data_IF_375839906936
#
_entry.id   IF_375839906936
#
_cell.length_a   1.000
_cell.length_b   1.000
_cell.length_c   1.000
_cell.angle_alpha   90.00
_cell.angle_beta   90.00
_cell.angle_gamma   90.00
#
_symmetry.space_group_name_H-M   'P 1'
#
loop_
_entity.id
_entity.type
_entity.pdbx_description
1 polymer ?
#
# COMPACT_ATOMS: atom_id res chain seq x y z
N UNK A 1 -3.90 -5.20 15.21
CA UNK A 1 -5.44 -5.00 15.08
C UNK A 1 -5.21 -3.60 14.32
N UNK A 2 -6.47 -3.45 13.26
CA UNK A 2 -6.42 -2.81 11.61
C UNK A 2 -7.57 -2.12 12.19
N UNK A 3 -7.51 -0.62 11.70
CA UNK A 3 -8.44 0.54 12.02
C UNK A 3 -9.11 0.72 10.83
N UNK A 4 -10.42 0.85 10.44
CA UNK A 4 -11.86 1.41 9.09
C UNK A 4 -12.56 2.03 9.97
N UNK A 5 -12.93 2.88 8.80
CA UNK A 5 -14.07 3.68 8.91
C UNK A 5 -14.74 2.66 7.99
N UNK A 6 -16.09 2.60 8.71
CA UNK A 6 -17.03 1.65 7.55
C UNK A 6 -18.00 2.67 6.73
N UNK A 7 -18.72 2.08 5.94
CA UNK A 7 -19.94 3.14 5.11
C UNK A 7 -20.90 3.95 5.81
N UNK A 8 -21.13 3.69 7.21
CA UNK A 8 -22.06 4.33 7.81
C UNK A 8 -21.04 5.69 8.67
N UNK A 9 -19.54 5.58 8.08
CA UNK A 9 -18.78 6.76 8.83
C UNK A 9 -18.48 6.31 10.46
N UNK A 10 -18.52 4.76 10.81
CA UNK A 10 -18.41 4.57 12.11
C UNK A 10 -17.23 4.09 11.89
N UNK A 11 -16.20 4.23 13.34
CA UNK A 11 -14.38 3.95 13.33
C UNK A 11 -15.18 2.10 13.64
N UNK A 12 -14.31 1.51 13.24
CA UNK A 12 -14.17 0.17 13.65
C UNK A 12 -12.80 -0.54 13.40
N UNK A 13 -13.09 -1.13 14.40
CA UNK A 13 -11.25 -2.24 14.97
C UNK A 13 -11.80 -3.51 14.92
N UNK A 14 -10.58 -3.79 14.07
CA UNK A 14 -10.49 -5.49 13.56
C UNK A 14 -9.59 -5.83 14.67
N UNK A 15 -9.61 -6.97 15.35
CA UNK A 15 -8.46 -8.03 16.36
C UNK A 15 -8.40 -9.40 15.44
N UNK A 16 -7.09 -9.55 15.51
CA UNK A 16 -6.14 -11.39 15.10
C UNK A 16 -5.34 -11.03 16.43
N UNK A 17 -5.14 -12.77 16.54
CA UNK A 17 -4.42 -13.13 17.53
C UNK A 17 -3.31 -13.80 16.20
N UNK A 18 -2.48 -13.27 16.91
CA UNK A 18 -1.02 -14.47 16.07
C UNK A 18 -0.54 -15.20 17.29
N UNK A 19 -0.55 -16.75 17.25
CA UNK A 19 0.09 -17.34 18.60
C UNK A 19 1.10 -18.29 17.49
N UNK A 20 2.06 -19.33 18.20
CA UNK A 20 2.62 -20.25 17.66
C UNK A 20 2.32 -21.51 18.63
N UNK A 21 2.12 -22.55 18.13
CA UNK A 21 1.50 -24.13 18.96
C UNK A 21 2.61 -25.02 17.73
N UNK A 22 3.36 -26.31 18.98
CA UNK A 22 4.50 -26.85 18.16
C UNK A 22 4.87 -26.37 16.47
N UNK A 23 5.53 -25.03 16.52
CA UNK A 23 6.40 -24.39 15.70
C UNK A 23 5.57 -23.93 14.62
N UNK A 24 4.15 -24.05 14.34
CA UNK A 24 3.26 -24.09 13.74
C UNK A 24 2.36 -22.26 14.38
N UNK A 25 2.28 -21.21 12.91
CA UNK A 25 1.96 -20.04 13.68
C UNK A 25 0.96 -19.96 12.84
N UNK A 26 0.07 -19.60 13.51
CA UNK A 26 -2.02 -19.50 13.50
C UNK A 26 -1.92 -17.97 13.15
N UNK A 27 -2.76 -17.24 12.61
CA UNK A 27 -3.78 -16.19 12.81
C UNK A 27 -4.64 -16.60 12.84
N UNK A 28 -5.69 -15.85 13.89
CA UNK A 28 -7.16 -16.29 13.62
C UNK A 28 -7.57 -14.80 14.40
N UNK A 29 -8.68 -14.71 13.62
CA UNK A 29 -9.67 -13.90 13.74
C UNK A 29 -9.77 -13.61 15.16
N UNK A 30 -10.37 -12.92 15.43
CA UNK A 30 -10.97 -12.67 17.19
C UNK A 30 -12.56 -11.73 16.93
N UNK A 31 -12.30 -10.95 16.60
CA UNK A 31 -13.41 -9.83 16.30
C UNK A 31 -13.23 -8.81 15.17
N UNK A 32 -14.06 -8.07 15.18
CA UNK A 32 -14.47 -6.46 14.53
C UNK A 32 -15.26 -5.79 15.54
N UNK A 33 -15.17 -4.57 15.79
CA UNK A 33 -16.18 -4.04 16.79
C UNK A 33 -15.94 -2.94 16.83
N UNK A 34 -16.58 -1.65 17.08
CA UNK A 34 -16.89 -0.28 17.44
C UNK A 34 -15.77 -0.14 18.72
N UNK A 35 -15.03 0.58 18.80
CA UNK A 35 -14.48 0.96 20.22
C UNK A 35 -15.18 2.30 20.84
N UNK A 36 -15.63 2.73 21.96
CA UNK A 36 -15.99 4.18 22.30
C UNK A 36 -15.35 5.42 21.80
N UNK A 37 -14.14 5.55 21.26
CA UNK A 37 -13.50 6.18 20.71
C UNK A 37 -12.08 6.24 20.30
N UNK A 38 -11.51 6.57 19.42
CA UNK A 38 -10.23 6.31 19.08
C UNK A 38 -9.01 7.01 20.07
N UNK A 39 -9.26 7.34 21.29
CA UNK A 39 -8.19 7.60 22.00
C UNK A 39 -7.59 5.86 22.99
N UNK A 40 -6.30 6.09 23.11
CA UNK A 40 -5.85 5.11 23.59
C UNK A 40 -6.58 4.23 24.83
N UNK A 41 -7.25 5.03 25.46
CA UNK A 41 -7.77 4.46 26.95
C UNK A 41 -9.02 3.45 26.58
N UNK A 42 -9.96 4.35 25.52
CA UNK A 42 -10.89 3.26 25.22
C UNK A 42 -10.65 2.10 24.45
N UNK A 43 -9.69 2.29 23.59
CA UNK A 43 -8.94 1.09 22.59
C UNK A 43 -8.37 -0.06 23.84
N UNK A 44 -8.01 0.46 24.97
CA UNK A 44 -7.04 -0.45 26.07
C UNK A 44 -8.53 -1.05 26.38
N UNK A 45 -9.63 -0.46 27.09
CA UNK A 45 -10.47 -1.18 27.25
C UNK A 45 -11.54 -2.01 26.54
N UNK A 46 -11.34 -1.37 25.04
CA UNK A 46 -12.03 -2.45 24.02
C UNK A 46 -11.62 -3.45 23.73
N UNK A 47 -9.83 -3.65 23.80
CA UNK A 47 -9.25 -5.03 23.35
C UNK A 47 -9.32 -5.93 24.54
N UNK A 48 -9.13 -5.37 26.00
CA UNK A 48 -9.53 -6.08 27.01
C UNK A 48 -10.52 -6.79 27.08
N UNK A 49 -11.39 -5.82 26.82
CA UNK A 49 -12.78 -6.48 26.75
C UNK A 49 -12.98 -7.59 25.54
N UNK A 50 -12.65 -7.31 24.88
CA UNK A 50 -13.04 -7.72 23.19
C UNK A 50 -11.88 -9.60 23.94
N UNK A 51 -10.76 -9.39 24.50
CA UNK A 51 -10.10 -10.53 24.93
C UNK A 51 -10.98 -11.22 25.97
N UNK A 52 -11.68 -10.86 26.79
CA UNK A 52 -12.15 -11.66 27.65
C UNK A 52 -13.30 -12.14 27.27
N UNK A 53 -13.91 -11.14 26.43
CA UNK A 53 -15.40 -12.10 25.64
C UNK A 53 -15.01 -13.02 24.97
N UNK A 54 -13.83 -13.99 24.23
CA UNK A 54 -13.53 -14.38 23.77
C UNK A 54 -12.68 -16.02 24.59
N UNK A 55 -12.62 -15.83 26.19
CA UNK A 55 -12.12 -16.68 26.93
C UNK A 55 -10.70 -16.70 26.67
N UNK A 56 -10.03 -15.53 26.37
CA UNK A 56 -8.56 -14.98 25.86
C UNK A 56 -7.98 -14.80 27.66
N UNK A 57 -8.71 -14.14 28.62
CA UNK A 57 -8.48 -13.24 29.68
C UNK A 57 -6.75 -14.09 30.18
N UNK A 58 -7.19 -15.64 30.63
CA UNK A 58 -6.10 -15.99 31.37
C UNK A 58 -5.10 -15.78 30.74
N UNK A 59 -4.94 -15.92 29.32
CA UNK A 59 -4.00 -15.65 28.37
C UNK A 59 -3.12 -14.16 28.20
N UNK A 60 -3.36 -13.19 28.61
CA UNK A 60 -2.71 -11.98 28.35
C UNK A 60 -1.56 -12.01 29.28
N UNK A 61 -1.17 -12.28 30.12
CA UNK A 61 0.34 -12.40 30.54
C UNK A 61 1.08 -13.45 29.47
N UNK A 62 0.75 -13.81 28.50
CA UNK A 62 1.65 -14.31 27.05
C UNK A 62 1.88 -13.43 25.86
N UNK A 63 1.06 -12.31 26.21
CA UNK A 63 1.30 -11.10 24.74
C UNK A 63 2.54 -10.39 24.96
N UNK A 64 3.44 -11.00 23.63
CA UNK A 64 4.54 -10.89 23.88
C UNK A 64 4.72 -9.34 22.32
N UNK A 65 3.42 -9.27 22.07
CA UNK A 65 3.53 -8.57 20.83
C UNK A 65 2.35 -8.10 20.43
N UNK A 66 2.34 -6.38 19.82
CA UNK A 66 1.07 -6.22 19.42
C UNK A 66 1.56 -5.17 18.23
N UNK A 67 0.87 -5.23 16.87
CA UNK A 67 1.07 -4.83 15.63
C UNK A 67 -0.37 -4.12 15.47
N UNK A 68 -0.09 -2.79 14.88
CA UNK A 68 -0.70 -1.80 13.95
C UNK A 68 -0.57 -1.15 13.27
N UNK A 69 -1.13 0.05 12.77
CA UNK A 69 -0.81 0.85 11.86
C UNK A 69 0.25 2.40 12.16
N UNK A 70 0.00 2.08 13.44
CA UNK A 70 1.18 2.76 13.91
C UNK A 70 0.91 4.41 14.18
N UNK A 71 -0.36 4.80 14.09
CA UNK A 71 -1.17 6.40 14.50
C UNK A 71 -0.74 6.25 15.94
N UNK A 72 -0.70 7.63 16.57
CA UNK A 72 -0.19 7.80 17.56
C UNK A 72 -0.82 7.53 19.22
N UNK A 73 -1.80 7.27 18.87
CA UNK A 73 -3.29 6.61 19.90
C UNK A 73 -2.65 5.32 19.89
N UNK A 74 -1.64 5.11 18.72
CA UNK A 74 -1.48 3.18 18.80
C UNK A 74 -0.37 3.18 19.71
N UNK A 75 0.65 3.62 19.11
CA UNK A 75 2.51 4.13 18.96
C UNK A 75 2.75 5.13 19.72
N UNK A 76 2.13 5.63 20.54
CA UNK A 76 2.56 6.91 20.83
C UNK A 76 3.54 6.99 22.34
N UNK A 77 4.58 7.78 22.51
CA UNK A 77 5.45 6.83 23.53
C UNK A 77 4.94 7.46 25.38
N UNK A 78 3.58 7.96 24.96
CA UNK A 78 3.10 8.80 26.48
C UNK A 78 1.79 7.88 26.55
N UNK A 79 1.28 8.80 25.51
CA UNK A 79 -0.45 7.97 25.76
C UNK A 79 -0.91 7.12 24.14
N UNK A 80 0.15 6.19 23.91
CA UNK A 80 -0.20 4.95 22.37
C UNK A 80 -0.57 3.86 23.37
N UNK A 81 -1.53 3.48 22.85
CA UNK A 81 -2.54 2.06 23.14
C UNK A 81 -1.04 0.47 24.00
N UNK A 82 0.09 1.09 23.17
CA UNK A 82 1.16 0.14 23.44
C UNK A 82 1.41 0.35 24.95
N UNK A 83 1.92 1.77 24.81
CA UNK A 83 2.53 2.17 26.57
C UNK A 83 1.68 2.19 26.99
N UNK A 84 0.28 1.83 27.05
CA UNK A 84 -0.52 1.95 28.15
C UNK A 84 -0.72 0.43 28.35
N UNK A 85 -0.46 -0.53 27.48
CA UNK A 85 -0.22 -2.30 28.01
C UNK A 85 1.20 -2.74 28.73
N UNK A 86 2.16 -1.66 27.81
CA UNK A 86 3.51 -1.75 28.65
C UNK A 86 3.08 -1.38 30.23
N UNK A 87 2.30 -0.99 30.75
CA UNK A 87 2.45 -0.22 32.32
C UNK A 87 1.62 -1.61 33.03
N UNK A 88 0.92 -2.68 31.83
CA UNK A 88 0.89 -4.07 33.00
C UNK A 88 1.38 -5.05 31.90
N UNK A 89 2.18 -4.94 31.32
CA UNK A 89 2.78 -6.05 30.36
C UNK A 89 4.16 -5.58 30.16
N UNK A 90 5.29 -5.54 30.42
CA UNK A 90 6.74 -4.64 30.86
C UNK A 90 7.16 -5.13 29.13
N UNK A 91 7.00 -6.12 29.30
CA UNK A 91 7.53 -7.21 27.46
C UNK A 91 6.45 -7.14 26.12
N UNK A 92 5.82 -6.20 26.34
CA UNK A 92 4.95 -6.54 25.15
C UNK A 92 5.78 -5.07 24.19
N UNK A 93 6.12 -5.86 23.07
CA UNK A 93 6.35 -5.43 21.47
C UNK A 93 5.20 -4.53 20.84
N UNK A 94 5.84 -2.88 20.88
CA UNK A 94 4.46 -2.17 19.81
C UNK A 94 5.29 -2.68 18.25
N UNK A 95 4.65 -3.41 17.12
CA UNK A 95 4.95 -3.57 15.83
C UNK A 95 3.96 -2.37 15.27
N UNK A 96 4.80 -1.67 14.39
CA UNK A 96 4.22 -0.89 13.21
C UNK A 96 4.39 -1.78 12.23
N UNK A 97 2.73 -1.66 11.28
CA UNK A 97 2.91 -3.08 10.26
C UNK A 97 3.79 -2.54 9.41
N UNK A 98 4.64 -3.03 9.01
CA UNK A 98 5.83 -3.26 7.64
C UNK A 98 5.29 -2.96 6.38
N UNK A 99 4.09 -3.41 5.90
CA UNK A 99 3.12 -2.86 4.70
C UNK A 99 2.87 -1.52 5.15
N UNK A 100 2.34 -0.88 5.55
CA UNK A 100 2.01 0.19 6.03
C UNK A 100 2.67 1.15 6.05
N UNK A 101 3.86 1.27 6.31
CA UNK A 101 4.99 1.74 6.17
C UNK A 101 6.00 2.16 5.09
N UNK A 102 5.86 0.80 4.26
CA UNK A 102 5.85 1.45 2.86
C UNK A 102 4.89 1.68 2.10
N UNK A 103 3.88 2.14 2.09
CA UNK A 103 2.88 2.61 1.39
C UNK A 103 2.37 4.39 2.32
N UNK A 104 3.31 4.56 3.20
CA UNK A 104 3.76 6.14 4.08
C UNK A 104 4.89 6.58 3.02
N UNK A 105 5.62 5.84 3.31
CA UNK A 105 7.29 5.87 2.39
C UNK A 105 6.67 6.21 0.67
N UNK A 106 6.50 5.22 -0.01
CA UNK A 106 5.65 6.06 -1.23
C UNK A 106 4.65 7.09 -1.03
N UNK A 107 3.65 7.57 -0.22
CA UNK A 107 3.10 8.57 -0.63
C UNK A 107 3.84 10.34 0.03
N UNK A 108 4.88 9.82 1.27
CA UNK A 108 5.40 10.80 0.98
C UNK A 108 6.72 11.48 0.13
N UNK A 109 7.33 9.84 -0.46
CA UNK A 109 7.77 10.64 -1.83
C UNK A 109 7.50 10.93 -3.13
N UNK A 110 6.44 10.84 -3.06
CA UNK A 110 5.51 11.56 -4.20
C UNK A 110 4.86 12.69 -3.65
N UNK A 111 5.01 13.36 -2.20
CA UNK A 111 3.56 14.37 -1.73
C UNK A 111 4.27 15.66 -2.45
N UNK A 112 3.55 16.36 -2.88
CA UNK A 112 3.54 17.96 -3.44
C UNK A 112 4.44 17.56 -5.02
N UNK A 113 4.77 16.29 -5.72
CA UNK A 113 5.03 16.18 -7.20
C UNK A 113 3.76 16.74 -7.89
N UNK A 114 3.88 17.81 -8.82
CA UNK A 114 2.83 17.96 -10.09
C UNK A 114 2.43 17.15 -10.67
N UNK A 115 3.24 16.38 -10.96
CA UNK A 115 2.65 15.44 -11.96
C UNK A 115 2.11 14.40 -11.64
N UNK A 116 2.63 13.83 -10.01
CA UNK A 116 1.77 12.65 -9.46
C UNK A 116 0.27 13.42 -8.70
N UNK A 117 0.44 14.34 -8.51
CA UNK A 117 -1.27 15.06 -8.09
C UNK A 117 -2.48 15.34 -9.69
N UNK A 118 -1.58 15.16 -10.83
CA UNK A 118 -2.62 15.85 -12.29
C UNK A 118 -2.73 14.32 -12.60
N UNK A 119 -1.89 13.39 -12.49
CA UNK A 119 -2.10 11.95 -12.73
C UNK A 119 -3.06 11.69 -11.67
N UNK A 120 -3.00 11.33 -10.45
CA UNK A 120 -4.41 11.30 -9.25
C UNK A 120 -5.13 11.74 -9.96
N UNK A 121 -5.44 13.10 -10.17
CA UNK A 121 -7.20 13.73 -10.73
C UNK A 121 -6.96 13.48 -11.55
N UNK A 122 -6.68 12.88 -12.70
CA UNK A 122 -6.90 11.76 -13.91
C UNK A 122 -7.55 10.57 -13.68
N UNK A 123 -6.85 9.89 -12.80
CA UNK A 123 -7.10 8.46 -12.69
C UNK A 123 -8.58 8.49 -11.47
N UNK A 124 -8.44 9.66 -10.60
CA UNK A 124 -9.68 9.96 -9.82
C UNK A 124 -10.56 10.16 -10.50
N UNK A 125 -10.07 11.06 -11.39
CA UNK A 125 -11.58 11.97 -12.42
C UNK A 125 -12.55 10.71 -13.28
N UNK A 126 -11.77 10.45 -13.86
CA UNK A 126 -11.96 8.82 -14.63
C UNK A 126 -13.14 7.81 -13.56
N UNK A 127 -12.45 7.79 -12.51
CA UNK A 127 -13.02 6.46 -11.82
C UNK A 127 -14.56 6.90 -11.46
N UNK A 128 -14.34 8.63 -11.11
CA UNK A 128 -16.14 9.16 -10.61
C UNK A 128 -16.75 9.54 -11.85
N UNK A 129 -15.94 9.81 -12.94
CA UNK A 129 -17.18 9.96 -13.95
C UNK A 129 -17.93 8.80 -14.43
N UNK A 130 -17.22 7.80 -14.63
CA UNK A 130 -18.14 6.51 -14.72
C UNK A 130 -18.75 5.78 -13.64
N UNK A 131 -18.04 5.86 -12.62
CA UNK A 131 -18.71 5.25 -10.94
C UNK A 131 -20.05 6.08 -11.20
N UNK A 132 -20.20 7.00 -11.36
CA UNK A 132 -21.29 7.95 -10.81
C UNK A 132 -22.39 8.18 -12.10
N UNK A 133 -22.17 7.38 -13.30
CA UNK A 133 -23.46 7.50 -14.12
C UNK A 133 -23.53 6.18 -15.15
N UNK A 134 -24.38 5.77 -15.16
CA UNK A 134 -24.33 4.41 -16.13
C UNK A 134 -24.88 5.02 -17.26
N UNK A 135 -24.94 6.10 -17.66
CA UNK A 135 -24.78 6.63 -19.09
C UNK A 135 -23.42 6.83 -19.33
N UNK A 136 -22.60 7.36 -18.66
CA UNK A 136 -21.41 7.16 -19.01
C UNK A 136 -20.52 5.87 -19.34
N UNK A 137 -20.80 4.90 -18.49
CA UNK A 137 -20.42 3.35 -18.42
C UNK A 137 -20.89 2.85 -19.71
N UNK A 138 -21.99 3.13 -20.18
CA UNK A 138 -22.77 2.09 -21.51
C UNK A 138 -21.88 2.69 -22.37
N UNK A 139 -21.90 4.07 -22.79
CA UNK A 139 -21.24 4.90 -23.95
C UNK A 139 -19.57 3.96 -23.71
N UNK A 140 -18.98 4.07 -22.79
CA UNK A 140 -17.14 3.28 -22.74
C UNK A 140 -17.31 2.29 -23.21
N UNK A 141 -19.28 0.83 -22.76
CA UNK A 141 -18.63 -0.14 -22.96
C UNK A 141 -18.39 -0.15 -24.81
N UNK A 142 -19.52 0.52 -25.53
CA UNK A 142 -19.92 0.85 -27.00
C UNK A 142 -18.73 1.58 -27.55
N UNK A 143 -17.99 2.21 -26.87
CA UNK A 143 -16.45 2.64 -27.57
C UNK A 143 -15.16 1.36 -27.23
N UNK A 144 -15.69 0.56 -26.24
CA UNK A 144 -14.99 -0.40 -26.56
C UNK A 144 -15.32 -1.73 -27.32
N UNK A 145 -16.55 -2.08 -27.07
CA UNK A 145 -16.85 -2.96 -28.50
C UNK A 145 -16.48 -2.61 -30.04
N UNK A 146 -17.25 -1.32 -30.30
CA UNK A 146 -16.35 -0.45 -31.98
C UNK A 146 -14.65 -0.51 -31.93
N UNK A 147 -14.19 -0.06 -30.99
CA UNK A 147 -12.84 -0.53 -31.14
C UNK A 147 -12.24 -2.17 -30.64
N UNK A 148 -13.03 -2.78 -30.75
CA UNK A 148 -12.75 -4.01 -30.93
C UNK A 148 -11.66 -4.53 -29.19
N UNK A 149 -11.87 -3.74 -28.75
CA UNK A 149 -10.77 -3.54 -27.20
C UNK A 149 -11.41 -4.41 -26.11
N UNK A 150 -10.52 -5.66 -25.48
CA UNK A 150 -10.59 -5.80 -24.50
C UNK A 150 -10.65 -5.17 -23.04
N UNK A 151 -11.41 -3.88 -22.99
CA UNK A 151 -10.79 -2.78 -21.69
C UNK A 151 -11.68 -3.05 -20.34
N UNK A 152 -11.21 -2.46 -19.45
CA UNK A 152 -12.00 -2.61 -18.06
C UNK A 152 -12.25 -1.40 -18.05
N UNK A 153 -13.28 -1.08 -16.56
CA UNK A 153 -13.94 0.15 -16.28
C UNK A 153 -12.34 0.58 -15.27
N UNK A 154 -12.30 2.42 -15.21
CA UNK A 154 -11.00 2.51 -14.45
C UNK A 154 -11.23 2.04 -12.73
N UNK A 155 -10.10 2.20 -11.90
CA UNK A 155 -10.13 1.81 -10.97
C UNK A 155 -10.17 3.22 -9.95
N UNK A 156 -10.42 2.37 -8.80
CA UNK A 156 -10.38 3.95 -7.50
C UNK A 156 -8.75 3.64 -7.34
N UNK A 157 -7.83 4.67 -6.83
CA UNK A 157 -6.19 4.97 -6.41
C UNK A 157 -6.53 4.99 -5.45
N UNK A 158 -7.67 5.60 -4.90
CA UNK A 158 -7.57 5.92 -3.13
C UNK A 158 -7.95 4.52 -2.52
N UNK A 159 -7.67 4.30 -0.79
CA UNK A 159 -8.19 3.23 -0.22
C UNK A 159 -6.73 2.92 0.99
N UNK A 160 -6.86 2.40 1.45
CA UNK A 160 -6.00 1.60 2.41
C UNK A 160 -5.15 1.46 2.27
N UNK A 161 -4.77 0.58 0.67
CA UNK A 161 -3.54 0.14 -0.04
C UNK A 161 -3.11 0.79 -1.28
N UNK A 162 -2.45 2.00 -1.33
CA UNK A 162 -1.99 2.99 -1.97
C UNK A 162 -1.55 2.25 -3.16
N UNK A 163 -0.64 1.52 -3.46
CA UNK A 163 0.46 0.80 -4.42
C UNK A 163 -0.57 -0.02 -4.69
N UNK A 164 -0.98 -0.99 -4.46
CA UNK A 164 -1.94 -2.09 -5.48
C UNK A 164 -2.88 -1.20 -6.13
N UNK A 165 -3.53 -0.49 -5.61
CA UNK A 165 -4.77 0.97 -5.66
C UNK A 165 -4.56 1.45 -7.31
N UNK A 166 -2.88 1.78 -7.02
CA UNK A 166 -2.23 2.91 -8.23
C UNK A 166 -1.70 1.88 -9.12
N UNK A 167 -1.32 1.04 -9.03
CA UNK A 167 -1.25 0.14 -10.20
C UNK A 167 -2.22 -0.90 -10.94
N UNK A 168 -3.43 -0.82 -10.02
CA UNK A 168 -4.75 -1.78 -10.98
C UNK A 168 -5.09 -0.18 -11.59
N UNK A 169 -5.24 0.61 -11.19
CA UNK A 169 -5.61 2.00 -11.85
C UNK A 169 -4.87 2.43 -13.21
N UNK A 170 -3.71 2.21 -12.77
CA UNK A 170 -2.57 2.53 -14.35
C UNK A 170 -2.96 1.65 -15.42
N UNK A 171 -2.92 0.14 -14.71
CA UNK A 171 -3.20 -1.09 -15.66
C UNK A 171 -4.65 -0.86 -16.47
N UNK A 172 -5.50 -0.45 -16.08
CA UNK A 172 -7.03 -0.15 -16.16
C UNK A 172 -6.59 1.22 -17.13
N UNK A 173 -6.11 1.80 -16.94
CA UNK A 173 -5.91 3.59 -18.24
C UNK A 173 -5.18 2.91 -19.19
N UNK A 174 -4.25 1.98 -18.86
CA UNK A 174 -3.71 1.90 -19.95
C UNK A 174 -4.42 0.73 -20.81
N UNK A 175 -4.95 -0.57 -20.38
CA UNK A 175 -5.80 -1.59 -20.75
C UNK A 175 -7.64 -0.60 -21.68
N UNK A 176 -7.53 0.50 -21.40
CA UNK A 176 -8.55 0.77 -21.90
C UNK A 176 -8.31 2.22 -22.57
N UNK A 177 -7.36 2.96 -22.69
CA UNK A 177 -6.86 4.29 -23.11
C UNK A 177 -7.36 4.64 -24.36
N UNK A 178 -7.74 3.91 -25.39
CA UNK A 178 -8.18 4.53 -26.46
C UNK A 178 -9.36 4.68 -26.84
N UNK A 179 -10.26 3.59 -25.45
CA UNK A 179 -11.54 4.24 -25.48
C UNK A 179 -12.04 5.12 -24.57
N UNK A 180 -11.09 5.15 -23.60
CA UNK A 180 -11.20 6.34 -22.71
C UNK A 180 -11.19 7.90 -23.85
N UNK A 181 -10.09 8.24 -24.54
CA UNK A 181 -9.51 9.10 -25.09
C UNK A 181 -10.93 9.49 -26.27
N UNK A 182 -11.20 8.46 -26.54
CA UNK A 182 -12.33 8.40 -27.98
C UNK A 182 -13.60 8.81 -27.33
N UNK A 183 -14.13 8.73 -26.20
CA UNK A 183 -15.26 8.81 -25.40
C UNK A 183 -15.54 10.37 -24.78
N UNK A 184 -13.80 10.20 -24.29
CA UNK A 184 -13.98 11.59 -23.52
C UNK A 184 -14.37 12.93 -24.32
N UNK A 185 -13.44 12.88 -25.46
CA UNK A 185 -13.41 13.29 -26.36
C UNK A 185 -14.58 14.12 -27.50
N UNK A 186 -15.62 13.00 -27.50
CA UNK A 186 -16.57 13.11 -27.91
C UNK A 186 -17.51 13.83 -27.17
N UNK A 187 -17.84 13.05 -25.71
CA UNK A 187 -18.63 14.26 -24.71
C UNK A 187 -17.80 15.83 -24.02
N UNK A 188 -17.03 15.78 -24.96
CA UNK A 188 -16.39 17.08 -24.15
C UNK A 188 -16.95 18.61 -24.51
N UNK A 189 -17.83 18.50 -25.62
CA UNK A 189 -18.67 19.37 -26.02
C UNK A 189 -19.72 20.00 -25.52
N UNK A 190 -19.72 19.02 -24.36
CA UNK A 190 -21.12 19.39 -23.97
C UNK A 190 -21.37 18.90 -22.49
N UNK A 191 -20.01 17.86 -22.22
CA UNK A 191 -19.75 18.29 -20.79
C UNK A 191 -18.06 18.46 -19.83
N UNK A 192 -18.33 19.71 -18.86
CA UNK A 192 -16.94 20.35 -18.90
C UNK A 192 -16.33 19.29 -18.10
N UNK A 193 -16.24 18.61 -17.24
CA UNK A 193 -15.70 17.04 -16.93
C UNK A 193 -15.20 16.27 -17.52
N UNK A 194 -15.70 15.89 -18.53
CA UNK A 194 -15.12 15.32 -19.71
C UNK A 194 -13.65 16.15 -20.75
N UNK A 195 -14.53 16.94 -20.90
CA UNK A 195 -13.49 18.02 -21.72
C UNK A 195 -11.74 18.39 -20.56
N UNK A 196 -11.91 18.58 -19.22
CA UNK A 196 -11.03 18.74 -18.10
C UNK A 196 -10.45 16.89 -18.36
N UNK A 197 -10.63 16.07 -17.84
CA UNK A 197 -10.20 14.64 -18.32
C UNK A 197 -9.51 14.20 -19.79
N UNK A 198 -10.29 14.76 -20.92
CA UNK A 198 -10.18 14.40 -21.89
C UNK A 198 -8.02 14.95 -22.49
N UNK A 199 -8.46 16.48 -21.85
CA UNK A 199 -7.08 17.44 -21.87
C UNK A 199 -5.97 16.72 -20.90
N UNK A 200 -6.42 16.07 -20.08
CA UNK A 200 -5.41 15.13 -18.88
C UNK A 200 -4.47 14.55 -19.55
N UNK A 201 -6.03 13.33 -20.15
CA UNK A 201 -5.68 11.58 -20.85
C UNK A 201 -4.62 11.92 -22.44
N UNK A 202 -4.98 13.55 -22.90
CA UNK A 202 -3.73 13.46 -24.04
C UNK A 202 -2.24 14.94 -23.95
N UNK A 203 -1.89 14.73 -22.20
CA UNK A 203 -1.29 15.26 -21.88
C UNK A 203 0.19 14.22 -21.71
N UNK A 204 0.90 14.91 -23.16
CA UNK A 204 2.36 14.00 -22.66
C UNK A 204 3.23 13.79 -21.37
N UNK A 205 3.48 14.74 -20.55
CA UNK A 205 3.48 15.10 -19.87
C UNK A 205 2.98 14.09 -18.74
N UNK A 206 1.87 14.04 -18.85
CA UNK A 206 0.89 13.04 -17.57
C UNK A 206 0.84 11.51 -17.84
N UNK A 207 0.87 11.31 -19.32
CA UNK A 207 1.01 9.95 -19.61
C UNK A 207 2.13 9.55 -20.18
N UNK A 208 3.83 10.10 -19.80
CA UNK A 208 4.89 9.62 -20.00
C UNK A 208 5.40 9.51 -18.51
N UNK A 209 4.42 10.31 -17.54
CA UNK A 209 5.17 10.11 -16.09
C UNK A 209 4.03 9.03 -15.45
N UNK A 210 2.59 8.81 -16.12
CA UNK A 210 1.91 7.57 -15.50
C UNK A 210 2.44 6.12 -16.22
N UNK A 211 3.52 6.20 -17.20
CA UNK A 211 3.83 4.80 -17.62
C UNK A 211 5.40 4.45 -17.03
N UNK A 212 6.32 5.87 -16.79
CA UNK A 212 7.29 5.78 -15.39
C UNK A 212 6.96 5.25 -14.69
N UNK A 213 5.99 5.73 -13.71
CA UNK A 213 5.36 5.29 -12.64
C UNK A 213 4.93 3.77 -12.55
N UNK A 214 4.07 3.30 -13.23
CA UNK A 214 3.92 2.02 -13.82
C UNK A 214 5.02 1.18 -13.59
N UNK A 215 6.05 1.32 -14.02
CA UNK A 215 7.56 0.51 -13.86
C UNK A 215 8.21 0.58 -12.22
N UNK A 216 7.93 2.19 -11.76
CA UNK A 216 8.47 1.83 -11.13
C UNK A 216 8.16 1.60 -9.36
N UNK A 217 6.69 1.31 -9.50
CA UNK A 217 5.64 0.56 -8.55
C UNK A 217 5.79 -0.33 -8.32
N UNK A 218 6.03 -1.25 -9.51
CA UNK A 218 6.07 -2.86 -9.93
C UNK A 218 6.77 -3.16 -8.55
N UNK A 219 8.15 -3.36 -8.59
CA UNK A 219 8.67 -3.65 -7.24
C UNK A 219 8.45 -3.34 -5.92
N UNK A 220 7.84 -2.12 -5.70
CA UNK A 220 7.33 -1.59 -4.97
C UNK A 220 5.76 -2.62 -4.49
N UNK A 221 5.25 -2.40 -5.32
CA UNK A 221 3.66 -4.03 -4.51
C UNK A 221 4.20 -4.99 -4.60
N UNK A 222 5.07 -5.61 -5.42
CA UNK A 222 5.80 -6.85 -4.64
C UNK A 222 6.32 -6.90 -3.66
N UNK A 223 7.01 -6.19 -2.79
CA UNK A 223 7.57 -5.59 -1.91
C UNK A 223 6.06 -5.31 -0.89
N UNK A 224 5.02 -4.74 -1.09
CA UNK A 224 4.06 -4.48 -0.41
C UNK A 224 3.15 -6.12 -0.07
N UNK A 225 2.89 -6.72 -0.93
CA UNK A 225 2.63 -7.78 -0.76
C UNK A 225 3.33 -8.70 0.25
N UNK A 226 4.73 -8.75 -0.33
CA UNK A 226 5.45 -10.08 0.79
C UNK A 226 5.59 -9.33 2.25
N UNK A 227 5.34 -8.28 2.25
CA UNK A 227 5.61 -7.44 3.83
C UNK A 227 4.23 -8.19 4.20
N UNK A 228 2.88 -8.66 3.22
CA UNK A 228 1.61 -9.01 4.13
C UNK A 228 1.59 -10.79 4.35
N UNK A 229 3.15 -11.13 4.07
CA UNK A 229 2.89 -12.94 3.74
C UNK A 229 2.59 -12.82 5.70
N UNK A 230 1.81 -13.80 6.21
CA UNK A 230 1.33 -14.34 7.81
C UNK A 230 2.69 -15.14 7.94
N UNK A 231 3.52 -15.26 7.29
CA UNK A 231 4.49 -16.46 8.00
C UNK A 231 5.84 -15.35 7.78
N UNK A 232 6.27 -14.50 7.37
CA UNK A 232 7.35 -13.39 7.08
C UNK A 232 7.82 -12.76 8.30
N UNK A 233 9.18 -13.21 8.25
CA UNK A 233 10.07 -12.99 9.45
C UNK A 233 10.60 -11.17 9.56
N UNK A 234 10.81 -10.33 10.70
CA UNK A 234 12.23 -9.52 10.40
C UNK A 234 13.06 -9.77 9.37
N UNK A 235 13.54 -10.99 9.45
CA UNK A 235 14.85 -10.83 8.55
C UNK A 235 14.70 -11.02 7.32
N UNK A 236 13.35 -11.78 6.81
CA UNK A 236 12.92 -11.84 5.52
C UNK A 236 12.13 -10.57 5.30
N UNK A 237 12.28 -9.10 5.87
CA UNK A 237 11.47 -8.39 5.68
C UNK A 237 12.37 -7.57 5.05
N UNK A 238 13.64 -7.56 5.90
CA UNK A 238 14.82 -6.84 6.05
C UNK A 238 15.44 -6.90 4.60
N UNK A 239 16.00 -8.67 3.78
CA UNK A 239 16.02 -8.64 3.10
C UNK A 239 15.04 -8.50 1.77
N UNK A 240 14.16 -8.40 1.84
CA UNK A 240 12.85 -7.99 1.03
C UNK A 240 12.68 -6.75 0.35
N UNK A 241 12.96 -5.84 1.88
CA UNK A 241 13.30 -4.65 1.66
C UNK A 241 14.73 -3.91 0.56
N UNK A 242 15.75 -4.33 0.72
CA UNK A 242 17.31 -4.05 0.31
C UNK A 242 17.06 -4.81 -1.28
N UNK A 243 16.30 -5.90 -1.39
CA UNK A 243 16.57 -6.16 -2.88
C UNK A 243 15.35 -5.71 -3.38
N UNK A 244 14.19 -4.81 -2.82
CA UNK A 244 13.49 -3.90 -3.73
C UNK A 244 14.05 -2.93 -3.92
N UNK A 245 14.54 -2.19 -3.16
CA UNK A 245 15.96 -1.22 -3.46
C UNK A 245 16.80 -1.27 -4.39
N UNK A 246 17.28 -2.31 -4.86
CA UNK A 246 18.50 -2.51 -5.75
C UNK A 246 17.60 -2.70 -7.24
N UNK A 247 16.79 -3.72 -7.26
CA UNK A 247 15.63 -3.60 -8.46
C UNK A 247 15.23 -1.77 -8.56
N UNK A 248 14.51 -1.16 -7.65
CA UNK A 248 14.12 -0.03 -7.92
C UNK A 248 15.21 0.86 -8.63
N UNK A 249 16.50 0.78 -8.00
CA UNK A 249 17.85 1.43 -8.50
C UNK A 249 18.21 0.86 -9.65
N UNK A 250 18.02 -0.23 -10.24
CA UNK A 250 18.50 -0.57 -11.80
C UNK A 250 17.25 -0.15 -12.51
N UNK A 251 16.55 -0.19 -12.16
CA UNK A 251 15.19 0.65 -13.31
C UNK A 251 15.86 1.80 -13.61
N UNK A 252 16.02 1.63 -15.36
CA UNK A 252 16.03 2.21 -16.10
C UNK A 252 14.77 2.93 -16.94
N UNK A 253 14.54 4.29 -17.28
CA UNK A 253 13.18 4.56 -18.38
C UNK A 253 13.75 3.96 -19.54
N UNK A 254 15.12 4.21 -19.78
CA UNK A 254 15.49 2.98 -21.35
C UNK A 254 15.38 1.41 -21.48
N UNK A 255 14.72 0.98 -20.36
CA UNK A 255 14.36 0.18 -20.19
C UNK A 255 12.76 -1.00 -21.12
N UNK A 256 12.00 0.29 -20.54
CA UNK A 256 10.76 0.47 -20.98
C UNK A 256 10.21 0.72 -22.14
N UNK A 257 9.92 0.32 -23.17
CA UNK A 257 9.62 0.19 -24.60
C UNK A 257 8.14 1.17 -24.56
N UNK A 258 7.29 0.78 -24.16
CA UNK A 258 6.36 1.65 -23.75
C UNK A 258 6.78 3.75 -24.05
N UNK A 259 7.94 3.60 -23.12
CA UNK A 259 7.99 4.98 -22.38
C UNK A 259 8.78 5.64 -23.93
N UNK A 260 9.86 4.35 -24.47
CA UNK A 260 10.60 4.72 -25.90
C UNK A 260 9.48 5.23 -26.65
N UNK A 261 8.14 4.66 -27.18
CA UNK A 261 7.10 4.74 -27.81
C UNK A 261 7.04 6.43 -27.85
N UNK A 262 6.58 6.28 -26.69
CA UNK A 262 5.79 7.28 -26.31
C UNK A 262 6.88 8.76 -26.51
N UNK A 263 7.96 9.00 -26.17
CA UNK A 263 8.93 10.14 -26.26
C UNK A 263 9.27 10.25 -28.27
N UNK A 264 9.40 8.80 -28.51
CA UNK A 264 9.75 9.06 -29.87
C UNK A 264 8.65 9.67 -30.75
N UNK A 265 7.39 9.26 -30.59
CA UNK A 265 6.08 9.11 -31.45
C UNK A 265 5.21 10.30 -31.49
N UNK A 266 5.49 10.89 -30.04
CA UNK A 266 4.41 11.43 -29.30
C UNK A 266 2.82 10.89 -29.48
N UNK A 267 3.09 9.70 -29.10
CA UNK A 267 1.52 9.04 -29.40
C UNK A 267 1.63 7.97 -28.16
N UNK A 268 0.44 7.41 -27.87
CA UNK A 268 -0.03 6.24 -26.74
C UNK A 268 -0.93 5.63 -27.34
N UNK A 269 -0.85 4.83 -27.72
CA UNK A 269 -1.73 2.93 -28.52
C UNK A 269 -2.54 3.95 -29.52
N UNK A 270 -1.67 4.83 -30.68
CA UNK A 270 -2.45 5.21 -31.33
C UNK A 270 -2.74 6.71 -31.26
N UNK A 271 -2.94 7.37 -29.98
CA UNK A 271 -3.31 8.69 -30.22
C UNK A 271 -2.37 9.69 -29.61
N UNK A 272 -2.45 10.96 -30.92
CA UNK A 272 -1.43 12.31 -30.21
C UNK A 272 -1.61 12.67 -29.06
N UNK A 273 -0.30 12.61 -28.40
CA UNK A 273 0.20 13.51 -27.55
C UNK A 273 0.15 14.84 -27.62
N UNK A 274 -0.30 15.75 -26.98
CA UNK A 274 0.37 17.45 -26.96
C UNK A 274 0.74 18.11 -25.30
N UNK A 275 1.89 18.75 -25.49
CA UNK A 275 2.56 19.42 -24.69
C UNK A 275 4.19 18.89 -25.04
N UNK A 276 5.04 19.68 -24.17
CA UNK A 276 6.09 19.71 -24.30
C UNK A 276 6.92 18.25 -24.24
N UNK A 277 8.39 18.90 -24.85
CA UNK A 277 9.63 17.53 -23.82
C UNK A 277 8.92 16.73 -22.22
N UNK A 278 9.43 15.96 -22.04
CA UNK A 278 9.60 15.59 -20.54
C UNK A 278 10.37 14.79 -20.52
N UNK A 279 11.55 15.23 -19.12
CA UNK A 279 12.67 14.30 -19.23
C UNK A 279 12.43 13.33 -18.16
N UNK A 280 12.40 12.34 -19.10
CA UNK A 280 12.32 11.11 -17.91
C UNK A 280 13.23 10.46 -17.39
N UNK A 281 14.96 10.89 -17.78
CA UNK A 281 15.48 10.26 -17.08
C UNK A 281 15.59 10.95 -15.59
N UNK A 282 15.93 12.28 -15.91
CA UNK A 282 15.57 12.95 -14.50
C UNK A 282 14.44 12.68 -13.21
N UNK A 283 13.70 12.49 -14.16
CA UNK A 283 12.44 12.61 -13.24
C UNK A 283 11.95 10.94 -12.48
N UNK A 284 12.41 9.80 -13.65
CA UNK A 284 12.72 8.67 -12.92
C UNK A 284 14.09 8.57 -11.76
N UNK A 285 14.87 9.55 -11.53
CA UNK A 285 16.39 8.90 -10.67
C UNK A 285 15.36 10.21 -9.78
N UNK A 286 14.84 11.39 -10.10
CA UNK A 286 13.93 11.78 -8.50
C UNK A 286 13.41 11.30 -7.74
N UNK A 287 12.20 10.53 -8.58
CA UNK A 287 11.11 9.46 -8.29
C UNK A 287 11.86 8.69 -7.29
N UNK A 288 12.90 8.17 -8.13
CA UNK A 288 13.54 6.95 -7.27
C UNK A 288 14.34 6.81 -6.06
N UNK A 289 15.27 7.96 -6.03
CA UNK A 289 15.78 8.20 -5.12
C UNK A 289 14.77 8.96 -3.71
N UNK A 290 13.66 9.67 -3.59
CA UNK A 290 13.10 10.16 -3.05
C UNK A 290 12.45 8.91 -2.17
N UNK A 291 11.72 7.88 -3.47
CA UNK A 291 11.16 6.44 -2.74
C UNK A 291 12.38 6.03 -2.04
N UNK A 292 13.11 5.65 -2.21
CA UNK A 292 14.69 4.65 -1.38
C UNK A 292 14.58 5.22 -0.08
N UNK A 293 14.97 6.91 -0.06
CA UNK A 293 15.58 7.73 0.90
C UNK A 293 13.84 7.57 2.24
N UNK A 294 12.56 7.55 1.77
CA UNK A 294 11.73 7.54 2.24
C UNK A 294 11.53 5.85 2.75
N UNK A 295 11.77 5.08 2.06
CA UNK A 295 11.74 3.29 2.95
C UNK A 295 12.92 3.93 3.33
N UNK A 296 14.03 4.11 3.59
CA UNK A 296 15.25 4.03 4.35
C UNK A 296 14.91 4.81 5.96
N UNK A 297 14.60 6.22 5.93
CA UNK A 297 13.47 6.76 6.93
C UNK A 297 12.93 5.97 7.66
N UNK A 298 11.96 5.45 6.83
CA UNK A 298 10.68 4.72 7.63
C UNK A 298 11.04 3.46 8.25
N UNK A 299 12.52 3.12 7.70
CA UNK A 299 12.82 1.70 8.19
C UNK A 299 14.40 1.22 8.98
N UNK A 300 14.63 2.60 9.78
CA UNK A 300 15.46 2.97 10.12
C UNK A 300 16.12 2.02 11.33
N UNK A 301 14.76 1.53 12.05
CA UNK A 301 15.09 1.07 13.53
C UNK A 301 14.90 -0.50 12.86
N UNK A 302 14.96 -1.22 11.70
CA UNK A 302 15.29 -2.54 11.35
C UNK A 302 16.71 -3.17 11.52
N UNK A 303 17.36 -2.55 12.58
CA UNK A 303 19.17 -2.69 12.73
C UNK A 303 19.30 -3.74 12.92
N UNK A 304 20.76 -4.02 12.60
CA UNK A 304 21.02 -5.65 12.58
C UNK A 304 21.32 -6.19 14.07
N UNK A 305 21.08 -5.44 15.19
CA UNK A 305 20.80 -5.96 16.70
C UNK A 305 19.74 -6.88 16.94
N UNK A 306 18.25 -6.20 16.11
CA UNK A 306 17.39 -6.31 16.26
C UNK A 306 17.09 -8.25 15.16
N UNK A 307 18.02 -8.16 13.72
CA UNK A 307 17.95 -9.36 13.48
C UNK A 307 18.46 -10.00 14.02
N UNK A 308 19.48 -10.25 14.75
CA UNK A 308 20.54 -11.40 15.62
C UNK A 308 19.22 -11.85 16.66
N UNK A 309 18.62 -11.00 17.60
CA UNK A 309 17.67 -11.10 18.86
C UNK A 309 16.72 -11.97 17.76
N UNK A 310 16.00 -11.77 16.81
CA UNK A 310 14.95 -12.26 16.09
C UNK A 310 15.06 -13.76 15.34
N UNK A 311 16.68 -13.94 15.37
CA UNK A 311 17.37 -15.19 14.84
C UNK A 311 17.12 -16.26 15.71
N UNK A 312 17.35 -15.53 17.29
CA UNK A 312 17.02 -17.03 18.08
C UNK A 312 15.14 -17.35 17.89
N UNK A 313 14.31 -16.51 17.57
CA UNK A 313 13.08 -16.75 17.69
C UNK A 313 12.40 -17.42 16.37
N UNK A 314 13.65 -17.93 15.25
CA UNK A 314 13.35 -18.72 14.14
C UNK A 314 12.11 -19.87 14.45
N UNK A 315 10.74 -19.97 14.51
CA UNK A 315 9.96 -20.92 14.18
C UNK A 315 10.16 -22.14 13.20
N UNK A 316 11.09 -21.83 12.03
CA UNK A 316 11.36 -22.63 10.98
C UNK A 316 12.48 -23.74 11.44
N UNK A 317 12.96 -23.40 12.68
CA UNK A 317 14.07 -24.28 13.35
C UNK A 317 13.83 -24.49 14.88
N UNK A 318 12.04 -25.11 14.49
CA UNK A 318 11.31 -25.47 16.15
C UNK A 318 11.95 -26.59 15.92
N UNK A 319 11.57 -27.49 16.52
CA UNK A 319 12.30 -28.51 17.03
C UNK A 319 11.23 -30.02 16.43
N UNK A 320 11.85 -30.63 15.85
CA UNK A 320 10.17 -31.86 15.39
C UNK A 320 10.31 -32.47 16.43
N UNK A 321 10.58 -33.01 17.67
CA UNK A 321 10.26 -33.66 18.31
C UNK A 321 10.08 -33.07 20.06
N UNK A 322 9.12 -33.89 20.74
CA UNK A 322 8.52 -33.72 21.90
C UNK A 322 9.57 -33.00 23.03
N UNK A 323 10.66 -32.20 22.84
CA UNK A 323 11.51 -31.44 23.45
C UNK A 323 10.83 -30.05 23.97
N UNK A 324 10.67 -29.84 25.55
CA UNK A 324 10.53 -28.94 25.94
C UNK A 324 11.58 -27.54 25.65
N UNK A 325 11.24 -26.87 24.74
CA UNK A 325 12.23 -25.75 24.43
C UNK A 325 11.72 -24.88 25.46
N UNK A 326 13.00 -25.09 26.54
CA UNK A 326 13.25 -23.88 27.85
C UNK A 326 14.03 -22.73 26.74
N UNK A 327 13.45 -21.42 26.13
CA UNK A 327 14.42 -19.90 26.32
C UNK A 327 15.02 -19.33 27.66
N UNK A 328 15.83 -19.94 27.75
CA UNK A 328 16.68 -19.59 28.74
C UNK A 328 17.61 -18.47 28.40
N UNK A 329 16.64 -17.24 28.43
CA UNK A 329 17.03 -16.14 28.37
C UNK A 329 18.57 -15.72 28.95
N UNK A 330 20.12 -16.06 28.80
CA UNK A 330 21.12 -15.09 29.41
C UNK A 330 21.35 -13.63 28.87
N UNK A 331 20.93 -12.97 30.09
CA UNK A 331 21.14 -11.31 30.09
C UNK A 331 22.72 -11.31 30.46
N UNK A 332 23.47 -10.74 29.79
CA UNK A 332 24.85 -10.23 29.74
C UNK A 332 24.78 -9.21 29.71
#
# INVERSE_FOLDING_TARGET
MDGSTDCGTIEQETLFIRCCSEGKIMLKFLCIGEPRSTCAQDLLTFVKKKIQENDLGDHMHKLVGFGCDGASNMLGCHNGLVTLLRQEYSEILGIHCLAHRLELAYKDALKGDRLYVQLSTLLLGLYYFYKNSAKQRKNLRECMEVLSLKGTLPHRVNGSRWLPHMQRALDSLFRSYPAFVSHLQDASHTNPKANGLARLLVSSSIITFAVLLQGIISPLVRLSLTLQRPDLTIGDAKIAIAASKDVLSQYTANSNEKLKEIVEKKECLGWKLKGNVFDVDTTSETIKRRIVMKIDERYQDLQDNILDATTIGSLKNWPTENTEVVIQFHLE
#
